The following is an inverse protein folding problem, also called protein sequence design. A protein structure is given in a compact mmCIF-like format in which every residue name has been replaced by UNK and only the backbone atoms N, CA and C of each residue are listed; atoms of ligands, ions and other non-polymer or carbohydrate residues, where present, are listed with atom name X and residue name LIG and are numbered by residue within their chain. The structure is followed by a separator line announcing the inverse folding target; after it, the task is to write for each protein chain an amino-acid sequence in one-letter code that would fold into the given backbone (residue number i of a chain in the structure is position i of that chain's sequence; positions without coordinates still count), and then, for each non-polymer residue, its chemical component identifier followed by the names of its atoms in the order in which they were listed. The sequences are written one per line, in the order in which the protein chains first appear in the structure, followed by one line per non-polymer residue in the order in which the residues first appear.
data_IF_894519796891
#
_entry.id   IF_894519796891
#
_cell.length_a   1.000
_cell.length_b   1.000
_cell.length_c   1.000
_cell.angle_alpha   90.00
_cell.angle_beta   90.00
_cell.angle_gamma   90.00
#
_symmetry.space_group_name_H-M   'P 1'
#
loop_
_entity.id
_entity.type
_entity.pdbx_description
1 polymer ?
#
# COMPACT_ATOMS: atom_id res chain seq x y z
N UNK A 1 11.59 9.31 -4.09
CA UNK A 1 10.18 9.44 -3.50
C UNK A 1 9.23 10.18 -3.46
N UNK A 2 8.01 9.80 -3.62
CA UNK A 2 7.09 10.87 -3.65
C UNK A 2 6.05 11.43 -2.66
N UNK A 3 5.81 13.08 -1.98
CA UNK A 3 4.68 12.82 -1.14
C UNK A 3 3.94 13.83 -1.36
N UNK A 4 2.40 13.56 -1.17
CA UNK A 4 1.31 14.49 -0.74
C UNK A 4 0.61 14.54 0.23
N UNK A 5 0.63 15.85 0.71
CA UNK A 5 0.44 16.61 2.36
C UNK A 5 -1.36 16.74 1.96
N UNK A 6 -2.27 15.87 2.36
CA UNK A 6 -3.64 15.88 3.10
C UNK A 6 -3.82 16.82 3.17
N UNK A 7 -3.27 17.69 3.93
CA UNK A 7 -3.80 18.97 4.78
C UNK A 7 -4.43 18.30 5.86
N UNK A 8 -5.45 17.28 5.99
CA UNK A 8 -6.09 16.41 7.62
C UNK A 8 -4.51 15.99 8.69
N UNK A 9 -5.35 16.70 10.15
CA UNK A 9 -4.31 16.36 10.87
C UNK A 9 -4.18 14.86 11.31
N UNK A 10 -3.36 14.35 11.30
CA UNK A 10 -2.81 12.79 11.34
C UNK A 10 -3.88 12.13 12.54
N UNK A 11 -4.18 12.83 13.61
CA UNK A 11 -4.64 12.31 14.75
C UNK A 11 -6.47 12.14 14.48
N UNK A 12 -6.69 12.87 13.60
CA UNK A 12 -8.53 12.87 12.80
C UNK A 12 -8.23 11.85 11.72
N UNK A 13 -7.17 11.57 11.25
CA UNK A 13 -7.16 10.32 10.45
C UNK A 13 -7.49 8.69 10.12
N UNK A 14 -8.49 8.20 9.74
CA UNK A 14 -7.92 6.46 9.81
C UNK A 14 -7.24 6.39 8.21
N UNK A 15 -6.30 5.36 8.25
CA UNK A 15 -5.73 4.59 7.19
C UNK A 15 -6.23 3.25 6.58
N UNK A 16 -5.76 3.66 5.60
CA UNK A 16 -6.07 2.10 4.68
C UNK A 16 -4.87 1.75 4.05
N UNK A 17 -4.46 -0.13 4.21
CA UNK A 17 -3.93 -0.14 3.03
C UNK A 17 -4.61 -1.85 2.64
N UNK A 18 -4.30 -1.79 1.31
CA UNK A 18 -5.49 -3.31 1.60
C UNK A 18 -5.01 -4.88 1.75
N UNK A 19 -5.16 -5.38 2.89
CA UNK A 19 -4.37 -6.73 3.13
C UNK A 19 -3.77 -6.21 4.42
N UNK A 20 -2.96 -5.26 4.58
CA UNK A 20 -2.27 -4.80 5.60
C UNK A 20 -2.53 -3.78 7.12
N UNK A 21 -3.35 -2.85 6.55
CA UNK A 21 -3.75 -1.81 7.61
C UNK A 21 -5.07 -1.52 7.27
N UNK A 22 -5.88 -1.46 8.28
CA UNK A 22 -7.41 -1.29 8.58
C UNK A 22 -7.75 0.12 9.72
N UNK A 23 -7.83 1.12 9.30
CA UNK A 23 -7.82 2.47 10.44
C UNK A 23 -6.63 2.56 10.92
N UNK A 24 -6.43 1.96 12.63
CA UNK A 24 -4.89 2.18 12.83
C UNK A 24 -4.27 0.62 13.60
N UNK A 25 -4.86 -0.14 13.50
CA UNK A 25 -4.71 -1.43 13.36
C UNK A 25 -4.09 -1.92 14.85
N UNK A 26 -4.96 -0.70 15.80
CA UNK A 26 -5.08 -1.07 17.41
C UNK A 26 -5.46 -2.51 17.87
N UNK A 27 -6.39 -3.36 16.97
CA UNK A 27 -6.05 -4.67 17.51
C UNK A 27 -5.48 -5.61 17.02
N UNK A 28 -4.21 -5.26 16.39
CA UNK A 28 -3.01 -6.00 16.15
C UNK A 28 -2.31 -5.83 17.36
N UNK A 29 -1.88 -7.11 17.31
CA UNK A 29 -0.52 -7.18 18.43
C UNK A 29 0.50 -6.43 17.93
N UNK A 30 1.56 -6.16 19.09
CA UNK A 30 2.62 -5.40 19.06
C UNK A 30 3.60 -5.45 18.49
N UNK A 31 3.87 -7.19 17.70
CA UNK A 31 4.52 -7.77 16.78
C UNK A 31 4.22 -7.65 15.49
N UNK A 32 3.30 -6.67 15.19
CA UNK A 32 2.63 -6.85 14.13
C UNK A 32 2.40 -5.14 13.72
N UNK A 33 2.59 -4.42 12.49
CA UNK A 33 1.89 -3.74 12.22
C UNK A 33 0.99 -3.01 12.55
N UNK A 34 1.01 -1.57 13.56
CA UNK A 34 -0.02 -0.95 14.15
C UNK A 34 0.53 0.02 14.64
N UNK A 35 -0.30 1.11 15.03
CA UNK A 35 -0.21 2.55 15.79
C UNK A 35 0.45 1.92 17.12
N UNK A 36 0.72 1.26 17.95
CA UNK A 36 1.49 0.20 19.00
C UNK A 36 3.05 0.73 18.89
N UNK A 37 3.53 0.46 17.54
CA UNK A 37 4.47 0.20 16.72
C UNK A 37 5.07 1.85 16.29
N UNK A 38 4.31 2.21 15.37
CA UNK A 38 4.38 3.85 15.10
C UNK A 38 3.08 4.08 14.62
N UNK A 39 3.06 5.43 13.69
CA UNK A 39 2.14 6.75 13.56
C UNK A 39 2.28 6.74 11.47
N UNK A 40 3.24 6.01 11.33
CA UNK A 40 4.02 6.39 10.28
C UNK A 40 4.37 4.29 9.60
N UNK A 41 3.85 4.16 8.48
CA UNK A 41 4.31 2.74 7.98
C UNK A 41 4.63 3.21 6.20
N UNK A 42 5.93 2.76 5.63
CA UNK A 42 5.82 2.56 4.78
C UNK A 42 6.30 0.78 4.16
N UNK A 43 5.64 0.47 3.09
CA UNK A 43 5.60 -0.68 2.68
C UNK A 43 5.63 -0.69 1.35
N UNK A 44 6.31 -1.98 0.85
CA UNK A 44 6.67 -2.84 -0.60
C UNK A 44 5.10 -2.71 -1.02
N UNK A 45 5.37 -2.54 -2.27
CA UNK A 45 3.82 -2.73 -2.86
C UNK A 45 3.23 -3.86 -3.43
N UNK A 46 3.85 -4.55 -3.60
CA UNK A 46 3.79 -6.56 -3.37
C UNK A 46 3.11 -7.15 -2.18
N UNK A 47 3.27 -6.35 -1.32
CA UNK A 47 2.58 -6.59 -0.02
C UNK A 47 1.46 -6.61 0.39
N UNK A 48 0.93 -5.83 -0.09
CA UNK A 48 -0.71 -5.33 -0.32
C UNK A 48 -1.69 -5.87 -1.78
N UNK A 49 -3.05 -6.23 -1.41
CA UNK A 49 -3.83 -7.12 -2.10
C UNK A 49 -3.87 -6.21 -3.75
N UNK A 50 -4.08 -4.88 -3.23
CA UNK A 50 -3.58 -3.93 -4.09
C UNK A 50 -2.53 -2.49 -3.88
N UNK A 51 -2.09 -2.53 -4.59
CA UNK A 51 -0.85 -1.07 -4.81
C UNK A 51 -1.42 0.33 -4.08
N UNK A 52 -2.13 0.06 -3.42
CA UNK A 52 -2.50 1.65 -2.93
C UNK A 52 -2.71 2.04 -1.49
N UNK A 53 -2.78 3.29 -1.25
CA UNK A 53 -2.75 3.86 0.51
C UNK A 53 -3.45 4.46 0.32
N UNK A 54 -4.57 4.97 1.65
CA UNK A 54 -5.94 6.03 2.01
C UNK A 54 -5.60 6.61 3.16
N UNK A 55 -6.11 7.49 2.82
CA UNK A 55 -6.18 8.54 3.74
C UNK A 55 -7.67 9.19 4.03
N UNK A 56 -7.97 8.85 5.52
CA UNK A 56 -9.75 9.51 5.70
C UNK A 56 -9.68 10.36 6.55
N UNK A 57 -10.05 11.50 6.68
CA UNK A 57 -10.25 12.38 7.96
C UNK A 57 -11.77 12.19 8.23
N UNK A 58 -11.93 11.81 9.75
CA UNK A 58 -13.39 11.64 10.13
C UNK A 58 -14.06 13.18 10.18
N UNK A 59 -13.47 14.05 10.19
CA UNK A 59 -13.27 15.06 10.50
C UNK A 59 -13.86 15.83 9.62
N UNK A 60 -13.08 16.13 8.36
CA UNK A 60 -13.34 16.45 6.82
C UNK A 60 -14.46 16.32 6.31
N UNK A 61 -14.86 14.68 6.56
CA UNK A 61 -15.40 13.92 5.53
C UNK A 61 -15.24 13.67 4.42
N UNK A 62 -13.58 13.46 3.97
CA UNK A 62 -12.73 13.64 3.32
C UNK A 62 -11.98 12.76 2.82
N UNK A 63 -11.90 11.85 2.11
CA UNK A 63 -10.52 10.93 1.87
C UNK A 63 -9.18 11.69 0.36
N UNK A 64 -8.20 10.91 0.77
CA UNK A 64 -7.27 11.02 -0.42
C UNK A 64 -6.47 9.70 -0.34
N UNK A 65 -6.65 9.47 -1.81
CA UNK A 65 -5.58 8.01 -2.13
C UNK A 65 -4.89 8.01 -2.88
N UNK A 66 -3.50 7.02 -2.80
CA UNK A 66 -2.83 7.03 -3.77
C UNK A 66 -2.57 5.42 -4.47
N UNK A 67 -2.91 5.48 -5.56
CA UNK A 67 -2.52 4.10 -6.49
C UNK A 67 -1.10 3.49 -7.28
N UNK A 68 -1.22 2.98 -7.30
CA UNK A 68 0.18 2.24 -8.63
C UNK A 68 -0.89 1.95 -9.84
N UNK A 69 -0.65 2.70 -10.86
CA UNK A 69 -1.46 2.58 -12.21
C UNK A 69 -0.08 0.68 -13.06
N UNK A 70 0.84 1.32 -13.00
CA UNK A 70 1.53 0.26 -13.77
C UNK A 70 1.57 -1.08 -13.03
N UNK A 71 1.95 -2.48 -13.60
CA UNK A 71 1.84 -3.06 -13.00
C UNK A 71 3.54 -3.22 -12.69
N UNK A 72 3.63 -3.78 -11.51
CA UNK A 72 4.98 -3.75 -11.73
C UNK A 72 5.70 -5.28 -11.84
N UNK A 73 7.13 -4.95 -12.28
CA UNK A 73 7.90 -6.57 -12.15
C UNK A 73 8.64 -6.62 -10.84
N UNK A 74 8.61 -7.91 -10.31
CA UNK A 74 9.63 -8.04 -9.40
C UNK A 74 10.39 -8.72 -9.80
N UNK A 75 11.80 -8.24 -9.55
CA UNK A 75 13.16 -9.49 -9.59
C UNK A 75 13.73 -9.78 -8.63
N UNK A 76 14.51 -11.16 -8.86
CA UNK A 76 14.98 -11.33 -7.69
C UNK A 76 15.97 -10.20 -6.52
N UNK A 77 15.81 -10.75 -5.59
CA UNK A 77 16.34 -9.60 -4.50
C UNK A 77 18.37 -10.86 -4.65
N UNK A 78 19.24 -10.01 -4.67
CA UNK A 78 20.52 -10.53 -5.21
C UNK A 78 21.56 -10.58 -3.83
N UNK A 79 21.22 -9.16 -3.47
CA UNK A 79 22.26 -8.80 -2.04
C UNK A 79 21.64 -7.90 -1.07
N UNK A 80 21.89 -8.03 0.21
CA UNK A 80 21.89 -6.88 1.21
C UNK A 80 22.47 -7.16 2.04
N UNK A 81 22.91 -5.83 2.54
CA UNK A 81 23.33 -5.30 3.73
C UNK A 81 21.97 -5.71 5.11
N UNK A 82 22.26 -5.85 6.13
CA UNK A 82 21.30 -5.44 6.95
C UNK A 82 20.56 -4.18 6.86
N UNK A 83 19.22 -4.06 6.39
CA UNK A 83 18.53 -2.72 5.84
C UNK A 83 18.87 -2.15 4.67
N UNK A 84 19.83 -2.76 4.06
CA UNK A 84 19.80 -2.04 2.49
C UNK A 84 19.82 -3.67 1.33
N UNK A 85 19.40 -3.30 0.59
CA UNK A 85 18.58 -4.14 -0.15
C UNK A 85 19.46 -3.62 -1.68
N UNK A 86 20.17 -4.31 -2.94
CA UNK A 86 20.21 -4.24 -4.21
C UNK A 86 19.64 -4.74 -5.18
N UNK A 87 18.90 -4.22 -5.75
CA UNK A 87 18.07 -4.78 -7.31
C UNK A 87 19.13 -5.02 -8.23
N UNK A 88 18.80 -6.02 -8.85
CA UNK A 88 19.72 -6.75 -9.89
C UNK A 88 18.37 -6.79 -11.06
N UNK A 89 19.15 -6.66 -11.88
CA UNK A 89 17.68 -6.41 -13.16
C UNK A 89 16.72 -5.66 -13.23
N UNK A 90 15.73 -5.94 -13.76
CA UNK A 90 14.43 -4.79 -14.02
C UNK A 90 13.38 -4.83 -13.40
N UNK A 91 13.67 -4.50 -11.91
CA UNK A 91 12.11 -4.39 -11.28
C UNK A 91 11.52 -2.97 -11.20
N UNK A 92 10.37 -2.59 -11.12
CA UNK A 92 9.95 -1.60 -10.88
C UNK A 92 8.84 -1.29 -9.77
N UNK A 93 9.45 -2.65 -8.82
CA UNK A 93 8.75 -2.93 -7.44
C UNK A 93 9.31 -1.33 -6.30
N UNK A 94 8.13 -0.54 -6.05
CA UNK A 94 7.98 0.28 -5.15
C UNK A 94 7.63 0.11 -4.15
N UNK A 95 7.25 1.35 -2.96
CA UNK A 95 6.79 1.48 -2.14
C UNK A 95 5.32 2.39 -2.07
N UNK A 96 4.53 2.41 -1.02
CA UNK A 96 3.55 3.25 -0.53
C UNK A 96 3.16 3.21 0.86
N UNK A 97 2.40 4.44 1.63
CA UNK A 97 2.50 4.12 2.49
C UNK A 97 1.85 5.78 3.20
N UNK A 98 1.72 6.19 4.50
CA UNK A 98 1.66 6.89 5.12
C UNK A 98 2.66 7.04 6.23
N UNK A 99 2.91 8.58 6.68
CA UNK A 99 3.65 9.39 7.55
C UNK A 99 2.84 10.93 8.28
N UNK A 100 2.97 10.46 9.42
CA UNK A 100 3.02 11.96 10.41
C UNK A 100 4.31 12.80 9.73
N UNK A 101 3.51 13.90 9.19
CA UNK A 101 4.61 15.18 9.08
C UNK A 101 3.80 16.05 9.68
N UNK A 102 4.95 16.72 10.99
CA UNK A 102 4.38 18.01 11.66
C UNK A 102 3.06 17.56 11.70
N UNK A 103 2.30 16.56 12.36
CA UNK A 103 1.08 16.51 12.61
C UNK A 103 -0.08 16.52 11.66
N UNK A 104 0.55 16.22 10.86
CA UNK A 104 -0.34 16.13 9.50
C UNK A 104 -0.05 14.88 8.64
N UNK A 105 -1.46 14.11 8.50
CA UNK A 105 -1.27 12.89 7.45
C UNK A 105 -0.93 13.15 5.55
N UNK A 106 0.17 12.53 5.72
CA UNK A 106 0.87 13.10 4.11
C UNK A 106 1.07 11.01 3.38
N UNK A 107 0.74 11.02 2.75
CA UNK A 107 1.00 9.97 1.63
C UNK A 107 2.49 9.82 1.24
N UNK A 108 2.70 8.90 1.41
CA UNK A 108 4.21 8.66 0.97
C UNK A 108 4.39 7.32 -0.28
N UNK A 109 5.40 7.55 -1.26
CA UNK A 109 4.94 6.45 -2.32
C UNK A 109 6.72 7.02 -3.15
N UNK A 110 6.81 5.64 -3.85
CA UNK A 110 8.06 6.19 -4.74
C UNK A 110 8.91 4.22 -5.09
N UNK A 111 9.93 4.70 -5.83
CA UNK A 111 11.04 3.86 -5.85
C UNK A 111 12.35 3.94 -6.00
N UNK A 112 13.43 3.36 -6.03
CA UNK A 112 13.09 1.95 -5.18
C UNK A 112 12.20 1.49 -4.40
N UNK A 113 11.56 0.29 -3.59
CA UNK A 113 10.90 0.04 -2.47
C UNK A 113 11.47 0.50 -1.51
N UNK A 114 10.94 0.29 -0.41
CA UNK A 114 11.52 0.59 1.19
C UNK A 114 10.17 0.69 2.22
N UNK A 115 10.66 0.03 3.31
CA UNK A 115 9.19 -0.17 4.34
C UNK A 115 9.95 0.12 5.39
N UNK A 116 9.35 0.75 6.62
CA UNK A 116 9.47 1.54 7.38
C UNK A 116 8.61 1.48 8.23
N UNK A 117 8.58 1.82 9.85
CA UNK A 117 10.14 1.40 10.44
C UNK A 117 10.80 0.70 10.50
N UNK A 118 9.43 -0.28 10.37
CA UNK A 118 9.49 -1.84 10.30
C UNK A 118 9.50 -2.65 9.19
N UNK A 119 9.87 -3.84 8.90
CA UNK A 119 9.92 -4.85 7.91
C UNK A 119 9.18 -5.95 8.47
N UNK A 120 7.63 -5.61 7.72
CA UNK A 120 6.94 -7.11 8.80
C UNK A 120 7.21 -8.41 7.36
N UNK A 121 8.01 -9.26 8.18
CA UNK A 121 8.34 -10.59 7.17
C UNK A 121 7.61 -11.81 7.62
N UNK A 122 6.82 -11.69 8.61
CA UNK A 122 5.81 -12.82 9.05
C UNK A 122 5.17 -12.36 9.89
N UNK A 123 4.27 -13.18 10.23
CA UNK A 123 3.14 -13.44 11.23
C UNK A 123 4.08 -13.29 12.48
N UNK A 124 3.83 -12.09 13.27
CA UNK A 124 4.38 -11.37 14.30
C UNK A 124 6.03 -11.44 14.28
N UNK A 125 6.11 -10.74 13.28
CA UNK A 125 7.57 -10.82 13.09
C UNK A 125 7.84 -9.87 12.36
N UNK A 126 8.50 -8.69 12.99
CA UNK A 126 8.71 -7.21 12.66
C UNK A 126 10.57 -7.34 12.84
N UNK A 127 10.93 -7.16 11.30
CA UNK A 127 12.71 -6.95 11.61
C UNK A 127 12.99 -5.36 11.04
N UNK A 128 14.19 -4.85 11.46
CA UNK A 128 14.23 -3.78 11.12
C UNK A 128 13.88 -3.32 9.26
N UNK A 129 14.00 -1.68 9.26
CA UNK A 129 13.72 -0.89 8.07
C UNK A 129 14.65 -1.89 6.96
N UNK A 130 13.79 -1.50 5.92
CA UNK A 130 14.45 -1.76 4.56
C UNK A 130 14.60 -0.78 3.86
N UNK A 131 15.85 -0.49 3.19
CA UNK A 131 15.23 0.63 1.47
C UNK A 131 16.56 -0.30 0.48
N UNK A 132 15.36 -0.18 -0.65
CA UNK A 132 16.07 -0.58 -1.56
C UNK A 132 17.15 0.34 -2.50
N UNK A 133 18.09 -0.38 -3.37
CA UNK A 133 19.05 0.37 -4.19
C UNK A 133 18.76 0.14 -5.29
N UNK A 134 19.06 0.94 -6.45
CA UNK A 134 19.15 -0.11 -8.05
C UNK A 134 19.96 1.33 -8.98
N UNK A 135 21.09 0.34 -9.34
CA UNK A 135 22.13 0.95 -9.95
C UNK A 135 21.02 1.15 -11.57
N UNK A 136 21.42 2.58 -12.13
CA UNK A 136 20.93 2.68 -13.66
C UNK A 136 22.25 3.21 -13.96
N UNK A 137 22.43 2.53 -15.18
CA UNK A 137 22.94 2.97 -16.08
C UNK A 137 23.26 4.52 -16.43
N UNK A 138 23.89 5.37 -17.03
CA UNK A 138 23.99 6.58 -17.90
C UNK A 138 23.04 6.75 -18.85
N UNK A 139 21.60 7.05 -18.99
CA UNK A 139 21.10 7.17 -19.81
C UNK A 139 19.74 6.29 -19.79
N UNK A 140 19.89 5.57 -18.56
CA UNK A 140 18.48 4.74 -18.67
C UNK A 140 17.77 5.57 -17.85
N UNK A 141 16.03 5.14 -18.05
CA UNK A 141 15.24 5.79 -17.55
C UNK A 141 13.91 4.99 -17.17
N UNK A 142 13.58 5.53 -16.20
CA UNK A 142 12.67 4.41 -15.29
C UNK A 142 11.57 5.63 -15.40
N UNK A 143 10.14 4.70 -15.93
CA UNK A 143 8.39 5.89 -15.76
C UNK A 143 7.74 4.92 -15.13
N UNK A 144 7.29 5.30 -13.99
CA UNK A 144 6.23 4.80 -12.76
C UNK A 144 4.83 6.03 -13.07
N UNK A 145 4.06 5.50 -12.83
CA UNK A 145 2.75 6.22 -12.89
C UNK A 145 1.92 5.42 -12.18
N UNK A 146 1.61 6.93 -11.14
CA UNK A 146 0.41 6.64 -9.63
C UNK A 146 -0.58 7.84 -10.00
N UNK A 147 -1.44 7.51 -9.50
CA UNK A 147 -2.60 8.30 -9.45
C UNK A 147 -3.23 8.61 -8.09
N UNK A 148 -3.54 9.85 -7.49
CA UNK A 148 -4.12 10.43 -6.42
C UNK A 148 -5.41 10.79 -6.64
N UNK A 149 -6.69 10.33 -5.91
CA UNK A 149 -7.42 10.34 -5.91
C UNK A 149 -8.16 11.04 -4.49
N UNK A 150 -9.43 11.90 -4.77
CA UNK A 150 -9.80 12.54 -3.47
C UNK A 150 -10.85 12.65 -3.73
N UNK A 151 -12.21 12.46 -2.37
CA UNK A 151 -13.29 12.70 -2.84
C UNK A 151 -14.07 12.94 -0.99
N UNK A 152 -15.60 13.04 -1.14
CA UNK A 152 -15.70 13.02 0.57
C UNK A 152 -16.60 11.44 0.97
N UNK A 153 -16.50 11.30 1.87
CA UNK A 153 -17.25 10.13 2.21
C UNK A 153 -17.70 10.21 3.65
N UNK A 154 -19.04 9.73 4.14
CA UNK A 154 -19.75 9.98 4.88
C UNK A 154 -18.48 9.23 6.32
N UNK A 155 -18.56 8.11 6.08
CA UNK A 155 -17.43 7.28 7.24
C UNK A 155 -16.60 6.50 6.37
N UNK A 156 -15.93 5.49 7.49
CA UNK A 156 -14.66 4.86 6.75
C UNK A 156 -15.01 3.87 5.81
N UNK A 157 -16.25 3.29 5.88
CA UNK A 157 -16.91 2.08 5.07
C UNK A 157 -17.45 2.69 3.73
N UNK A 158 -17.88 3.69 3.75
CA UNK A 158 -18.06 4.76 2.46
C UNK A 158 -17.07 4.90 1.43
N UNK A 159 -15.57 5.48 2.61
CA UNK A 159 -14.53 5.37 1.71
C UNK A 159 -13.60 4.37 1.27
N UNK A 160 -13.74 3.19 2.00
CA UNK A 160 -13.30 2.13 1.58
C UNK A 160 -14.49 1.48 0.22
N UNK A 161 -15.58 1.57 -0.01
CA UNK A 161 -16.28 1.28 -0.87
C UNK A 161 -16.03 2.25 -2.43
N UNK A 162 -16.06 4.03 -2.08
CA UNK A 162 -15.78 4.55 -3.22
C UNK A 162 -13.79 4.54 -3.65
N UNK A 163 -13.05 4.20 -2.81
CA UNK A 163 -11.56 3.87 -3.55
C UNK A 163 -11.95 2.51 -4.01
N UNK A 164 -12.13 1.05 -3.35
CA UNK A 164 -12.97 -0.07 -4.26
C UNK A 164 -13.54 0.24 -5.78
N UNK A 165 -14.27 1.37 -5.73
CA UNK A 165 -15.32 1.45 -7.20
C UNK A 165 -14.26 2.12 -8.46
N UNK A 166 -13.40 2.80 -7.33
CA UNK A 166 -12.21 3.64 -8.34
C UNK A 166 -11.55 3.06 -8.82
N UNK A 167 -10.77 2.59 -8.07
CA UNK A 167 -10.07 0.81 -8.50
C UNK A 167 -10.90 -0.06 -9.12
N UNK A 168 -11.46 -0.41 -9.63
CA UNK A 168 -12.17 -1.36 -10.34
C UNK A 168 -12.49 -0.21 -11.83
N UNK A 169 -12.77 0.51 -11.68
CA UNK A 169 -13.17 1.32 -13.16
C UNK A 169 -11.81 1.36 -13.72
N UNK A 170 -10.74 1.65 -12.84
CA UNK A 170 -9.37 2.32 -12.97
C UNK A 170 -8.63 0.74 -14.02
N UNK A 171 -8.46 -0.11 -12.83
CA UNK A 171 -7.85 -1.31 -13.44
C UNK A 171 -8.88 -2.30 -14.22
N UNK A 172 -9.92 -2.42 -14.65
CA UNK A 172 -11.20 -2.96 -15.61
C UNK A 172 -10.84 -4.69 -15.24
N UNK A 173 -10.67 -4.98 -14.26
CA UNK A 173 -10.02 -6.20 -14.23
C UNK A 173 -10.88 -7.22 -15.33
N UNK A 174 -10.55 -7.98 -16.15
CA UNK A 174 -11.42 -9.01 -17.20
C UNK A 174 -11.85 -10.46 -16.10
N UNK A 175 -12.66 -10.33 -15.79
CA UNK A 175 -13.19 -11.95 -15.59
C UNK A 175 -11.97 -12.87 -15.84
N UNK A 176 -11.63 -14.32 -15.14
CA UNK A 176 -11.22 -15.07 -15.67
C UNK A 176 -11.99 -16.42 -15.30
N UNK A 177 -12.11 -16.93 -16.60
CA UNK A 177 -12.70 -18.59 -17.06
C UNK A 177 -12.07 -19.35 -15.60
N UNK A 178 -13.22 -19.64 -15.00
CA UNK A 178 -12.86 -20.94 -14.00
C UNK A 178 -13.36 -22.17 -14.40
N UNK A 179 -12.66 -23.09 -14.21
CA UNK A 179 -13.03 -24.47 -14.41
C UNK A 179 -14.58 -24.95 -14.43
N UNK A 180 -15.16 -24.50 -13.19
CA UNK A 180 -16.78 -24.64 -12.49
C UNK A 180 -17.39 -23.05 -12.66
N UNK A 181 -18.86 -23.56 -12.25
CA UNK A 181 -19.18 -22.11 -12.28
C UNK A 181 -20.10 -22.40 -10.86
N UNK A 182 -20.31 -20.56 -10.68
CA UNK A 182 -20.58 -20.82 -8.80
C UNK A 182 -21.40 -21.46 -8.80
N UNK A 183 -22.38 -21.60 -9.52
CA UNK A 183 -23.47 -22.82 -8.84
C UNK A 183 -23.01 -24.27 -8.56
N UNK A 184 -22.48 -24.51 -9.45
CA UNK A 184 -21.40 -25.77 -9.02
C UNK A 184 -20.34 -25.88 -7.82
N UNK A 185 -19.51 -24.82 -7.78
CA UNK A 185 -19.40 -24.73 -6.44
C UNK A 185 -20.16 -24.63 -5.33
N UNK A 186 -21.62 -23.73 -5.30
CA UNK A 186 -22.34 -23.61 -4.44
C UNK A 186 -22.76 -25.00 -3.95
N UNK A 187 -23.62 -25.91 -5.58
CA UNK A 187 -23.77 -27.15 -4.70
C UNK A 187 -23.33 -28.32 -4.09
N UNK A 188 -21.80 -28.19 -4.69
CA UNK A 188 -21.00 -28.97 -3.65
C UNK A 188 -20.56 -28.55 -2.16
N UNK A 189 -20.30 -27.86 -2.14
CA UNK A 189 -20.45 -26.68 -0.67
C UNK A 189 -22.00 -27.09 0.10
N UNK A 190 -23.27 -27.19 -0.15
CA UNK A 190 -24.06 -27.61 0.76
C UNK A 190 -24.58 -28.67 0.11
N UNK A 191 -23.59 -29.73 -0.22
CA UNK A 191 -24.08 -31.28 0.08
C UNK A 191 -23.05 -31.87 1.33
#
# INVERSE_FOLDING_TARGET
SQQVSTGFRHDDCQFYMPGFWYRRNLRSPKEAPSFHTSDSWLVREDRLSSPLTGIYSEKAKRFVTVNRLDKFESDALTTHREGEVILSGKTSLGFTGFENRDGIATLSFGFPYREAPKSYIRKLTLAPQVEAFQFLKGGETVVLNWVVFEDAAEDFSDFIRHTWEYCYDTYAPKPVDTPYSIEEMKSTLSS
#
